data_IF_539488651472
#
_entry.id   IF_539488651472
#
_cell.length_a   1.000
_cell.length_b   1.000
_cell.length_c   1.000
_cell.angle_alpha   90.00
_cell.angle_beta   90.00
_cell.angle_gamma   90.00
#
_symmetry.space_group_name_H-M   'P 1'
#
loop_
_entity.id
_entity.type
_entity.pdbx_description
1 polymer ?
#
# COMPACT_ATOMS: atom_id res chain seq x y z
N UNK A 1 1.47 21.29 31.43
CA UNK A 1 2.75 20.76 30.60
C UNK A 1 2.31 20.85 29.17
N UNK A 2 3.20 20.96 27.89
CA UNK A 2 2.87 20.62 26.42
C UNK A 2 2.59 19.43 26.51
N UNK A 3 1.39 18.45 25.58
CA UNK A 3 1.48 17.52 25.12
C UNK A 3 2.22 17.45 24.12
N UNK A 4 3.53 16.23 24.11
CA UNK A 4 4.22 16.47 22.67
C UNK A 4 4.75 15.31 22.48
N UNK A 5 5.44 14.97 21.16
CA UNK A 5 5.58 14.51 20.16
C UNK A 5 6.39 12.73 21.17
N UNK A 6 6.55 13.16 22.26
CA UNK A 6 7.59 11.69 23.31
C UNK A 6 6.25 11.19 23.67
N UNK A 7 5.65 12.42 24.30
CA UNK A 7 4.51 11.69 25.18
C UNK A 7 3.35 10.97 24.82
N UNK A 8 2.96 11.43 23.17
CA UNK A 8 2.22 10.50 21.97
C UNK A 8 2.49 9.54 21.69
N UNK A 9 3.99 9.20 21.73
CA UNK A 9 4.63 8.03 21.44
C UNK A 9 4.61 7.20 22.65
N UNK A 10 4.92 7.23 24.04
CA UNK A 10 4.70 6.30 24.95
C UNK A 10 3.64 6.10 24.97
N UNK A 11 2.47 7.33 24.60
CA UNK A 11 1.16 6.77 25.13
C UNK A 11 0.34 5.78 23.99
N UNK A 12 0.47 6.11 22.76
CA UNK A 12 0.25 4.86 21.61
C UNK A 12 1.08 3.60 21.72
N UNK A 13 2.30 4.04 22.12
CA UNK A 13 3.54 2.39 22.47
C UNK A 13 2.51 1.70 24.03
N UNK A 14 2.05 1.87 24.76
CA UNK A 14 1.29 1.20 26.12
C UNK A 14 -0.13 1.21 26.15
N UNK A 15 -1.11 1.87 24.54
CA UNK A 15 -2.21 1.61 24.63
C UNK A 15 -2.43 0.77 23.63
N UNK A 16 -1.24 0.63 22.99
CA UNK A 16 -1.65 -0.32 21.08
C UNK A 16 -0.61 -1.51 20.98
N UNK A 17 -1.32 -2.33 21.73
CA UNK A 17 -0.29 -3.84 22.07
C UNK A 17 -0.50 -4.54 21.08
N UNK A 18 -0.26 -5.37 20.23
CA UNK A 18 0.25 -5.99 18.88
C UNK A 18 1.10 -6.92 19.17
N UNK A 19 0.58 -7.85 19.42
CA UNK A 19 1.38 -9.11 19.56
C UNK A 19 2.53 -9.40 18.18
N UNK A 20 3.77 -9.98 18.26
CA UNK A 20 4.65 -10.11 17.22
C UNK A 20 4.87 -8.92 16.27
N UNK A 21 4.13 -7.59 16.71
CA UNK A 21 4.64 -6.35 16.22
C UNK A 21 5.87 -5.67 16.55
N UNK A 22 6.38 -4.96 15.93
CA UNK A 22 7.66 -4.16 16.44
C UNK A 22 7.12 -2.43 16.12
N UNK A 23 7.06 -1.81 17.18
CA UNK A 23 6.88 -0.37 17.42
C UNK A 23 8.28 0.40 16.66
N UNK A 24 7.47 1.26 16.14
CA UNK A 24 8.40 2.17 14.83
C UNK A 24 8.16 3.24 15.12
N UNK A 25 8.50 4.47 14.29
CA UNK A 25 7.81 5.62 14.41
C UNK A 25 8.96 7.00 12.61
N UNK A 26 8.28 7.41 12.01
CA UNK A 26 8.61 8.19 11.17
C UNK A 26 8.48 9.81 11.34
N UNK A 27 9.04 10.51 10.62
CA UNK A 27 8.45 11.88 10.76
C UNK A 27 7.12 12.01 10.82
N UNK A 28 6.34 11.69 10.42
CA UNK A 28 4.97 11.90 10.17
C UNK A 28 3.84 10.65 11.01
N UNK A 29 4.40 9.52 11.18
CA UNK A 29 3.72 8.43 11.73
C UNK A 29 4.23 7.86 12.88
N UNK A 30 3.69 6.80 13.81
CA UNK A 30 3.79 5.70 14.77
C UNK A 30 3.81 4.81 13.60
N UNK A 31 4.02 3.41 13.86
CA UNK A 31 3.88 2.47 13.19
C UNK A 31 4.10 1.34 13.81
N UNK A 32 3.22 -0.03 13.45
CA UNK A 32 3.44 -1.33 14.02
C UNK A 32 3.89 -2.26 13.17
N UNK A 33 5.09 -2.55 13.10
CA UNK A 33 5.22 -3.62 11.71
C UNK A 33 5.30 -4.95 12.12
N UNK A 34 5.19 -6.27 11.40
CA UNK A 34 5.27 -7.40 11.86
C UNK A 34 6.13 -7.98 10.48
N UNK A 35 6.73 -8.68 10.44
CA UNK A 35 7.62 -9.60 9.30
C UNK A 35 7.82 -11.11 9.44
N UNK A 36 7.24 -11.99 8.19
CA UNK A 36 6.86 -13.61 8.92
C UNK A 36 7.10 -14.01 7.05
N UNK A 37 7.92 -14.62 6.83
CA UNK A 37 7.56 -15.41 5.64
C UNK A 37 7.71 -14.58 4.42
N UNK A 38 8.47 -13.17 4.33
CA UNK A 38 8.80 -12.91 3.16
C UNK A 38 7.38 -11.83 2.79
N UNK A 39 6.77 -12.05 4.22
CA UNK A 39 5.74 -10.96 4.36
C UNK A 39 5.75 -9.19 5.01
N UNK A 40 5.72 -8.19 5.36
CA UNK A 40 5.77 -7.51 5.93
C UNK A 40 4.22 -6.85 5.96
N UNK A 41 3.76 -6.94 7.00
CA UNK A 41 2.34 -6.28 7.41
C UNK A 41 2.66 -4.95 8.36
N UNK A 42 2.47 -3.75 8.15
CA UNK A 42 2.08 -2.78 8.82
C UNK A 42 1.01 -2.02 9.09
N UNK A 43 0.63 -1.22 10.61
CA UNK A 43 -0.52 -0.60 10.27
C UNK A 43 0.17 0.65 11.15
N UNK A 44 -0.08 1.76 9.80
CA UNK A 44 0.59 3.04 10.68
C UNK A 44 -0.29 4.32 10.85
N UNK A 45 -0.36 4.89 11.84
CA UNK A 45 -1.07 5.69 12.63
C UNK A 45 -0.60 7.19 12.20
N UNK A 46 -1.03 7.99 11.52
CA UNK A 46 -0.34 8.74 11.08
C UNK A 46 -1.11 10.07 11.78
N UNK A 47 -0.13 11.54 12.07
CA UNK A 47 -0.42 12.22 12.80
C UNK A 47 -0.41 13.52 12.65
N UNK A 48 -0.85 14.79 12.85
CA UNK A 48 -0.53 16.37 12.78
C UNK A 48 -0.10 16.91 13.83
N UNK A 49 0.96 17.32 13.91
CA UNK A 49 0.88 18.75 15.10
C UNK A 49 0.71 19.91 15.19
N UNK A 50 0.21 20.42 16.53
CA UNK A 50 0.49 21.67 16.44
C UNK A 50 1.15 22.43 17.51
N UNK A 51 1.14 23.71 18.16
CA UNK A 51 1.75 24.00 19.15
C UNK A 51 0.85 23.67 20.66
N UNK A 52 1.78 22.71 21.06
CA UNK A 52 1.45 21.69 22.44
C UNK A 52 0.00 20.83 22.22
N UNK A 53 -0.44 20.22 20.98
CA UNK A 53 -1.15 19.09 20.85
C UNK A 53 -1.51 18.26 19.46
N UNK A 54 -1.82 17.41 19.12
CA UNK A 54 -1.74 16.73 18.35
C UNK A 54 -3.25 16.19 17.70
N UNK A 55 -3.28 15.76 15.82
CA UNK A 55 -4.41 15.39 15.61
C UNK A 55 -4.41 13.89 14.90
N UNK A 56 -4.59 12.43 15.78
CA UNK A 56 -3.80 11.45 14.32
C UNK A 56 -4.72 11.28 13.75
N UNK A 57 -4.64 10.40 12.24
CA UNK A 57 -5.34 10.18 11.71
C UNK A 57 -6.43 8.56 11.73
N UNK A 58 -6.88 7.97 10.67
CA UNK A 58 -7.50 6.49 10.82
C UNK A 58 -6.69 6.52 10.49
N UNK A 59 -6.25 4.85 11.17
CA UNK A 59 -5.14 3.86 10.57
C UNK A 59 -5.36 3.16 9.15
N UNK A 60 -3.74 3.59 9.12
CA UNK A 60 -3.67 2.84 7.53
C UNK A 60 -2.99 1.47 7.87
N UNK A 61 -3.57 0.59 7.57
CA UNK A 61 -3.64 -1.19 7.08
C UNK A 61 -2.35 -1.30 5.71
N UNK A 62 -1.03 -1.90 5.96
CA UNK A 62 0.12 -2.21 4.59
C UNK A 62 0.05 -3.59 4.33
N UNK A 63 0.48 -3.90 3.30
CA UNK A 63 1.15 -5.11 3.29
C UNK A 63 2.04 -5.11 1.88
N UNK A 64 3.33 -6.11 2.29
CA UNK A 64 4.78 -5.58 1.32
C UNK A 64 4.93 -7.32 0.84
N UNK A 65 4.68 -7.73 -0.10
CA UNK A 65 5.16 -8.77 -0.76
C UNK A 65 7.10 -8.88 -1.43
N UNK A 66 8.12 -9.03 -0.55
CA UNK A 66 9.37 -8.81 -0.60
C UNK A 66 9.28 -9.32 -1.93
N UNK A 67 8.98 -10.37 -2.41
CA UNK A 67 9.21 -11.68 -3.56
C UNK A 67 9.05 -9.96 -4.55
N UNK A 68 7.77 -9.71 -4.84
CA UNK A 68 7.72 -8.49 -5.99
C UNK A 68 8.02 -7.15 -5.44
N UNK A 69 8.35 -6.41 -4.16
CA UNK A 69 8.72 -5.17 -4.28
C UNK A 69 10.57 -5.26 -4.21
N UNK A 70 10.77 -6.42 -4.47
CA UNK A 70 12.05 -6.55 -4.21
C UNK A 70 12.65 -6.75 -5.89
N UNK A 71 11.67 -7.23 -7.03
CA UNK A 71 12.35 -7.02 -8.11
C UNK A 71 11.55 -6.05 -8.84
N UNK A 72 10.95 -5.02 -8.18
CA UNK A 72 10.18 -3.39 -8.70
C UNK A 72 11.55 -2.56 -8.54
N UNK A 73 12.40 -2.84 -6.81
CA UNK A 73 13.69 -1.84 -6.89
C UNK A 73 14.41 -2.49 -7.16
N UNK A 74 14.93 -3.50 -7.95
CA UNK A 74 16.13 -3.69 -8.68
C UNK A 74 15.32 -2.58 -9.85
N UNK A 75 14.51 -2.17 -10.69
CA UNK A 75 14.62 -1.44 -11.73
C UNK A 75 14.31 -0.01 -11.41
N UNK A 76 13.97 0.38 -9.74
CA UNK A 76 14.05 1.57 -9.47
C UNK A 76 15.82 2.06 -9.51
N UNK A 77 16.46 0.99 -9.40
CA UNK A 77 17.78 1.30 -8.67
C UNK A 77 18.33 1.71 -10.10
N UNK A 78 18.15 0.47 -11.29
CA UNK A 78 18.89 0.57 -12.31
C UNK A 78 18.40 1.96 -13.42
N UNK A 79 17.16 2.60 -12.86
CA UNK A 79 16.99 3.59 -13.87
C UNK A 79 17.06 4.97 -12.83
N UNK A 80 17.78 4.72 -11.50
CA UNK A 80 17.88 6.08 -10.77
C UNK A 80 16.86 6.98 -10.38
N UNK A 81 15.55 5.82 -10.50
CA UNK A 81 14.36 6.61 -9.76
C UNK A 81 13.91 7.13 -8.34
N UNK A 82 13.55 8.64 -8.49
CA UNK A 82 13.84 8.90 -6.63
C UNK A 82 12.27 8.48 -6.21
N UNK A 83 11.91 7.50 -5.07
CA UNK A 83 11.30 6.63 -4.56
C UNK A 83 9.69 7.03 -4.73
N UNK A 84 9.54 7.22 -5.86
CA UNK A 84 7.65 7.35 -6.08
C UNK A 84 6.99 6.02 -6.03
N UNK A 85 7.32 4.90 -5.85
CA UNK A 85 6.95 3.79 -6.80
C UNK A 85 6.10 3.41 -5.21
N UNK A 86 6.25 3.67 -4.24
CA UNK A 86 5.85 3.20 -3.18
C UNK A 86 6.19 2.27 -2.65
N UNK A 87 6.70 1.60 -1.15
CA UNK A 87 7.56 0.25 -0.77
C UNK A 87 6.53 -1.00 -0.49
N UNK A 88 4.99 -0.54 -0.26
CA UNK A 88 4.26 -1.25 0.37
C UNK A 88 3.52 -2.34 -1.28
N UNK A 89 3.10 -3.35 -1.44
CA UNK A 89 2.03 -4.04 -2.38
C UNK A 89 0.76 -3.81 -2.33
N UNK A 90 0.35 -4.19 -1.19
CA UNK A 90 -1.44 -2.74 -0.73
C UNK A 90 -1.46 -2.58 0.53
N UNK A 91 -2.61 -1.82 0.05
CA UNK A 91 -2.70 -1.07 1.23
C UNK A 91 -4.14 -1.04 1.36
N UNK A 92 -4.87 0.17 3.01
CA UNK A 92 -6.33 0.24 3.10
C UNK A 92 -6.52 1.00 4.36
N UNK A 93 -7.05 1.85 3.82
CA UNK A 93 -7.45 2.59 4.88
C UNK A 93 -9.68 2.44 5.29
N UNK A 94 -9.54 1.83 6.32
CA UNK A 94 -10.31 1.28 6.49
C UNK A 94 -11.50 2.83 6.93
N UNK A 95 -13.07 2.98 6.17
CA UNK A 95 -14.28 3.78 6.81
C UNK A 95 -15.19 2.77 6.32
N UNK A 96 -16.02 3.68 7.44
CA UNK A 96 -17.59 3.51 7.58
C UNK A 96 -17.62 1.72 8.29
N UNK A 97 -16.65 1.72 9.36
CA UNK A 97 -16.93 0.28 10.36
C UNK A 97 -17.77 0.49 11.19
N UNK A 98 -18.72 -0.51 11.37
CA UNK A 98 -19.75 0.46 12.18
C UNK A 98 -19.51 0.35 13.60
N UNK A 99 -18.46 -0.28 14.16
CA UNK A 99 -18.09 -0.51 15.42
C UNK A 99 -17.49 0.98 15.73
N UNK A 100 -16.80 1.87 15.20
CA UNK A 100 -16.05 2.80 15.22
C UNK A 100 -16.47 4.61 14.56
N UNK A 101 -16.38 5.35 15.98
CA UNK A 101 -17.04 6.78 15.89
C UNK A 101 -15.65 7.31 15.18
N UNK A 102 -15.51 7.65 13.97
CA UNK A 102 -14.69 8.06 13.21
C UNK A 102 -14.82 9.83 13.53
N UNK A 103 -15.58 10.28 14.28
CA UNK A 103 -16.20 11.97 15.01
C UNK A 103 -14.72 12.13 15.98
N UNK A 104 -14.17 10.91 16.81
CA UNK A 104 -13.15 10.89 17.41
C UNK A 104 -12.01 11.81 16.76
N UNK A 105 -11.56 11.31 15.54
CA UNK A 105 -10.65 11.28 14.96
C UNK A 105 -10.32 13.10 14.51
N UNK A 106 -11.76 14.02 14.90
CA UNK A 106 -11.72 15.68 14.93
C UNK A 106 -11.46 15.72 16.71
N UNK A 107 -10.74 14.92 17.30
CA UNK A 107 -10.43 15.58 18.86
C UNK A 107 -9.15 16.23 18.48
N UNK A 108 -8.68 17.37 19.17
CA UNK A 108 -7.28 17.47 19.49
C UNK A 108 -6.84 16.68 20.84
N UNK A 109 -5.97 16.08 20.64
CA UNK A 109 -5.18 15.42 21.73
C UNK A 109 -4.06 16.75 22.00
N UNK A 110 -3.91 16.73 23.87
CA UNK A 110 -3.23 17.39 24.52
C UNK A 110 -3.57 17.04 26.02
N UNK A 111 -3.61 16.15 26.27
CA UNK A 111 -3.89 15.57 27.59
C UNK A 111 -4.36 14.06 27.20
N UNK A 112 -3.89 13.53 28.39
CA UNK A 112 -4.08 11.87 28.25
C UNK A 112 -5.89 11.46 28.23
N UNK A 113 -6.85 11.99 28.52
CA UNK A 113 -8.12 11.95 28.76
C UNK A 113 -8.93 12.08 26.89
N UNK A 114 -7.90 12.83 26.19
CA UNK A 114 -8.51 13.42 24.86
C UNK A 114 -7.70 12.23 23.77
N UNK A 115 -6.48 11.67 24.62
CA UNK A 115 -5.87 10.91 24.06
C UNK A 115 -6.59 9.19 24.12
N UNK A 116 -7.15 8.90 25.16
CA UNK A 116 -7.93 7.76 25.67
C UNK A 116 -9.04 7.58 24.64
N UNK A 117 -9.66 8.98 24.24
CA UNK A 117 -10.79 8.88 23.43
C UNK A 117 -10.97 8.40 22.10
N UNK A 118 -9.26 9.45 21.46
CA UNK A 118 -9.24 8.82 19.70
C UNK A 118 -8.58 7.43 20.04
N UNK A 119 -7.58 7.29 21.12
CA UNK A 119 -7.06 5.59 21.03
C UNK A 119 -7.96 4.20 21.00
N UNK A 120 -9.02 4.75 21.61
CA UNK A 120 -10.24 3.73 21.34
C UNK A 120 -10.51 3.17 20.21
N UNK A 121 -11.07 4.59 19.56
CA UNK A 121 -11.36 3.85 18.07
C UNK A 121 -10.23 3.94 16.89
N UNK A 122 -8.88 4.07 17.35
CA UNK A 122 -7.65 3.41 16.56
C UNK A 122 -7.44 1.72 16.86
N UNK A 123 -7.82 1.43 18.41
CA UNK A 123 -7.76 0.15 18.41
C UNK A 123 -8.85 -0.77 18.11
N UNK A 124 -10.23 0.01 17.76
CA UNK A 124 -11.30 -0.38 16.92
C UNK A 124 -10.98 -0.86 15.27
N UNK A 125 -10.65 0.17 14.57
CA UNK A 125 -10.03 0.13 13.33
C UNK A 125 -9.21 -0.61 13.47
N UNK A 126 -7.98 -1.05 14.03
CA UNK A 126 -7.05 -2.28 13.99
C UNK A 126 -7.68 -3.41 14.43
N UNK A 127 -8.48 -3.67 15.38
CA UNK A 127 -9.19 -5.09 15.67
C UNK A 127 -10.23 -4.99 14.62
N UNK A 128 -11.20 -4.44 14.23
CA UNK A 128 -12.35 -4.88 13.09
C UNK A 128 -11.66 -4.86 11.36
N UNK A 129 -10.61 -3.73 11.52
CA UNK A 129 -10.03 -3.54 10.35
C UNK A 129 -8.54 -4.49 9.31
N UNK A 130 -7.31 -4.00 10.10
CA UNK A 130 -6.28 -4.34 9.90
C UNK A 130 -6.31 -5.69 10.15
N UNK A 131 -6.59 -5.90 11.23
CA UNK A 131 -6.00 -7.05 11.52
C UNK A 131 -6.81 -8.55 10.83
N UNK A 132 -8.18 -8.22 10.34
CA UNK A 132 -8.81 -9.08 9.36
C UNK A 132 -8.20 -8.89 7.74
N UNK A 133 -7.74 -7.55 7.42
CA UNK A 133 -7.23 -7.58 6.24
C UNK A 133 -5.56 -8.45 5.93
N UNK A 134 -4.98 -8.27 7.22
CA UNK A 134 -3.32 -8.92 7.06
C UNK A 134 -4.12 -10.51 6.86
N UNK A 135 -5.23 -10.96 8.13
CA UNK A 135 -5.93 -12.52 7.37
C UNK A 135 -6.16 -12.75 6.59
N UNK A 136 -6.67 -11.94 5.84
CA UNK A 136 -6.80 -12.15 4.39
C UNK A 136 -6.18 -12.23 2.99
N UNK A 137 -5.17 -11.31 3.74
CA UNK A 137 -4.28 -11.11 2.32
C UNK A 137 -2.54 -11.42 2.77
N UNK A 138 -2.59 -12.98 2.78
CA UNK A 138 -1.51 -14.03 3.20
C UNK A 138 -0.54 -13.86 2.26
N UNK A 139 -1.37 -13.63 0.79
CA UNK A 139 -0.54 -14.47 -0.30
C UNK A 139 -0.44 -13.37 -1.52
N UNK A 140 -0.24 -13.60 -2.55
CA UNK A 140 -0.39 -13.09 -4.08
C UNK A 140 -1.42 -13.40 -4.96
N UNK A 141 -1.76 -14.42 -4.59
CA UNK A 141 -2.71 -15.48 -4.84
C UNK A 141 -4.10 -14.53 -4.32
N UNK A 142 -4.32 -14.56 -3.15
CA UNK A 142 -5.32 -13.43 -2.39
C UNK A 142 -5.41 -12.40 -2.98
N UNK A 143 -4.47 -11.80 -3.03
CA UNK A 143 -4.78 -10.44 -3.47
C UNK A 143 -5.36 -10.37 -5.10
N UNK A 144 -4.72 -11.46 -5.98
CA UNK A 144 -5.26 -11.35 -7.18
C UNK A 144 -6.51 -11.93 -7.27
N UNK A 145 -6.94 -12.25 -6.42
CA UNK A 145 -8.43 -13.20 -6.21
C UNK A 145 -9.19 -11.58 -5.73
N UNK A 146 -8.73 -11.00 -5.21
CA UNK A 146 -9.70 -9.60 -4.53
C UNK A 146 -9.80 -8.71 -5.62
N UNK A 147 -8.46 -8.72 -6.71
CA UNK A 147 -8.52 -7.76 -7.45
C UNK A 147 -9.60 -7.96 -8.55
N UNK A 148 -9.74 -8.92 -8.79
CA UNK A 148 -10.89 -9.58 -9.74
C UNK A 148 -12.19 -9.08 -9.76
N UNK A 149 -12.41 -9.11 -8.33
CA UNK A 149 -13.52 -8.56 -7.89
C UNK A 149 -13.95 -7.10 -7.56
N UNK A 150 -12.84 -6.23 -7.91
CA UNK A 150 -12.88 -4.66 -7.55
C UNK A 150 -13.11 -4.09 -8.87
N UNK A 151 -13.57 -2.72 -8.57
CA UNK A 151 -13.65 -1.55 -9.88
C UNK A 151 -12.20 -0.77 -9.98
N UNK A 152 -11.85 -0.05 -11.11
CA UNK A 152 -10.64 0.85 -11.06
C UNK A 152 -10.42 1.73 -9.93
N UNK A 153 -11.29 2.25 -9.59
CA UNK A 153 -11.27 2.83 -8.28
C UNK A 153 -10.73 2.05 -6.85
N UNK A 154 -11.37 1.31 -6.75
CA UNK A 154 -11.13 0.59 -5.44
C UNK A 154 -9.52 -0.06 -5.79
N UNK A 155 -9.30 -0.62 -6.85
CA UNK A 155 -7.76 -1.21 -7.28
C UNK A 155 -7.25 0.28 -7.28
N UNK A 156 -7.06 1.17 -7.44
CA UNK A 156 -6.61 2.13 -6.83
C UNK A 156 -5.99 2.83 -5.93
N UNK A 157 -7.03 2.06 -4.93
CA UNK A 157 -7.00 2.33 -3.09
C UNK A 157 -6.01 1.40 -2.84
N UNK A 158 -6.28 0.35 -3.18
CA UNK A 158 -5.67 -0.69 -2.84
C UNK A 158 -4.34 -1.37 -3.08
N UNK A 159 -4.18 -1.39 -4.38
CA UNK A 159 -2.64 -1.55 -4.60
C UNK A 159 -1.81 -0.10 -4.30
N UNK A 160 -1.07 -0.42 -3.44
CA UNK A 160 -0.17 1.49 -3.25
C UNK A 160 0.96 1.27 -4.32
N UNK A 161 0.97 2.55 -4.61
CA UNK A 161 1.74 3.03 -5.84
C UNK A 161 1.53 2.81 -7.14
N UNK A 162 2.40 2.07 -7.89
CA UNK A 162 1.89 2.12 -9.46
C UNK A 162 1.77 1.33 -9.86
N UNK A 163 0.04 1.05 -9.70
CA UNK A 163 -0.55 0.15 -10.17
C UNK A 163 -0.54 -0.33 -11.39
N UNK A 164 -0.10 0.45 -12.76
CA UNK A 164 0.35 0.05 -14.37
C UNK A 164 1.20 -1.31 -14.05
N UNK A 165 2.10 -1.31 -13.16
CA UNK A 165 3.18 -2.44 -12.74
C UNK A 165 2.85 -3.75 -12.00
N UNK A 166 2.78 -3.21 -11.01
CA UNK A 166 1.64 -3.99 -9.68
C UNK A 166 1.43 -4.79 -10.39
N UNK A 167 -0.08 -4.68 -10.73
CA UNK A 167 -0.89 -5.71 -11.41
C UNK A 167 -0.19 -6.87 -12.05
N UNK A 168 -0.03 -6.39 -13.35
CA UNK A 168 0.66 -7.58 -14.28
C UNK A 168 1.90 -8.20 -13.67
N UNK A 169 2.59 -7.54 -12.62
CA UNK A 169 3.69 -8.52 -11.92
C UNK A 169 3.01 -9.53 -11.10
N UNK A 170 2.20 -9.21 -9.85
CA UNK A 170 1.05 -9.83 -9.51
C UNK A 170 0.94 -11.11 -10.22
N UNK A 171 0.32 -10.79 -11.20
CA UNK A 171 -0.41 -12.01 -12.52
C UNK A 171 0.89 -12.62 -12.61
N UNK A 172 1.78 -11.81 -12.85
CA UNK A 172 3.02 -12.93 -13.38
C UNK A 172 3.28 -14.16 -12.59
N UNK A 173 3.91 -13.77 -11.24
CA UNK A 173 4.49 -14.33 -10.18
C UNK A 173 3.59 -15.22 -9.72
N UNK A 174 2.19 -15.15 -10.17
CA UNK A 174 1.71 -16.42 -9.62
C UNK A 174 0.71 -17.06 -10.35
N UNK A 175 1.39 -17.29 -11.79
CA UNK A 175 0.91 -17.84 -13.34
C UNK A 175 -0.67 -17.78 -13.32
N UNK A 176 -1.18 -16.33 -13.30
CA UNK A 176 -2.36 -16.39 -13.19
C UNK A 176 -2.53 -16.07 -15.08
N UNK A 177 -3.84 -17.10 -15.50
CA UNK A 177 -4.24 -17.67 -16.78
C UNK A 177 -4.14 -15.91 -17.71
N UNK A 178 -4.68 -14.88 -16.93
CA UNK A 178 -5.06 -13.76 -17.43
C UNK A 178 -4.01 -12.55 -17.33
N UNK A 179 -2.73 -13.11 -16.75
CA UNK A 179 -1.87 -12.70 -17.17
C UNK A 179 -1.18 -11.49 -18.38
N UNK A 180 -1.54 -12.62 -19.50
CA UNK A 180 -1.20 -11.73 -20.93
C UNK A 180 -1.97 -10.91 -21.40
N UNK A 181 -3.56 -11.11 -21.25
CA UNK A 181 -4.40 -9.90 -21.36
C UNK A 181 -4.27 -8.75 -20.79
N UNK A 182 -3.85 -9.33 -19.36
CA UNK A 182 -3.52 -7.73 -18.51
C UNK A 182 -2.11 -7.26 -18.86
N UNK A 183 -1.09 -7.73 -19.23
CA UNK A 183 0.14 -6.89 -19.65
C UNK A 183 -0.07 -6.61 -20.82
N UNK A 184 -0.98 -6.84 -22.23
CA UNK A 184 -1.38 -6.22 -23.30
C UNK A 184 -2.48 -4.87 -22.59
N UNK A 185 -3.36 -4.87 -22.20
CA UNK A 185 -4.07 -3.95 -21.51
C UNK A 185 -3.29 -2.59 -21.01
N UNK A 186 -2.42 -2.86 -20.03
CA UNK A 186 -1.31 -2.34 -19.33
C UNK A 186 -0.67 -1.21 -20.71
N UNK A 187 0.32 -2.38 -21.31
CA UNK A 187 0.84 -1.72 -22.54
C UNK A 187 0.08 -0.73 -23.68
N UNK A 188 -1.38 -0.98 -23.63
CA UNK A 188 -1.93 0.17 -24.63
C UNK A 188 -1.86 1.02 -23.57
N UNK A 189 -2.30 1.20 -22.68
CA UNK A 189 -2.32 2.25 -21.56
C UNK A 189 -1.22 3.62 -21.53
N UNK A 190 -0.22 2.78 -21.85
CA UNK A 190 1.38 2.80 -21.68
C UNK A 190 1.27 3.63 -22.95
N UNK A 191 0.86 3.27 -23.84
CA UNK A 191 1.04 4.24 -25.21
C UNK A 191 0.02 5.07 -25.67
N UNK A 192 -0.76 4.67 -25.33
CA UNK A 192 -1.78 6.03 -25.63
C UNK A 192 -2.12 7.26 -24.83
N UNK A 193 -1.56 7.23 -23.85
CA UNK A 193 -1.75 8.24 -22.62
C UNK A 193 -0.55 9.20 -22.57
N UNK A 194 -0.20 10.05 -23.80
CA UNK A 194 0.67 11.46 -23.61
C UNK A 194 0.73 11.98 -22.88
N UNK A 195 -0.46 12.63 -22.08
CA UNK A 195 -0.16 13.32 -20.77
C UNK A 195 0.23 12.64 -19.37
N UNK A 196 0.83 11.62 -19.48
CA UNK A 196 1.47 10.93 -18.33
C UNK A 196 2.73 11.21 -18.91
N UNK A 197 3.49 11.01 -20.35
CA UNK A 197 5.00 11.14 -20.31
C UNK A 197 5.62 12.19 -19.87
N UNK A 198 4.64 13.12 -19.44
CA UNK A 198 4.93 14.83 -18.88
C UNK A 198 4.91 14.84 -17.61
N UNK A 199 3.62 13.99 -16.83
CA UNK A 199 4.10 13.78 -15.30
C UNK A 199 5.37 13.29 -14.47
N UNK A 200 5.54 14.15 -13.91
CA UNK A 200 6.81 13.77 -12.95
C UNK A 200 6.74 12.73 -12.10
N UNK A 201 5.57 11.82 -11.88
CA UNK A 201 5.42 11.15 -11.21
C UNK A 201 5.09 9.54 -11.41
N UNK A 202 5.16 9.61 -13.72
CA UNK A 202 4.91 8.77 -14.17
C UNK A 202 6.23 8.86 -15.19
N UNK A 203 6.66 9.86 -15.04
CA UNK A 203 8.03 9.53 -15.51
C UNK A 203 9.25 8.58 -15.24
N UNK A 204 9.36 8.00 -16.49
CA UNK A 204 10.23 6.46 -16.34
C UNK A 204 9.22 5.52 -15.73
N UNK A 205 8.30 5.25 -15.47
CA UNK A 205 7.49 4.19 -15.76
C UNK A 205 7.02 3.16 -17.17
N UNK A 206 6.95 4.05 -17.94
CA UNK A 206 7.07 3.20 -19.12
C UNK A 206 8.75 2.25 -19.81
N UNK A 207 9.69 3.18 -18.87
CA UNK A 207 11.04 2.53 -18.99
C UNK A 207 11.19 1.19 -18.40
N UNK A 208 10.57 1.09 -16.64
CA UNK A 208 10.29 0.05 -15.80
C UNK A 208 9.25 -0.97 -16.83
N UNK A 209 8.30 -0.47 -17.32
CA UNK A 209 7.48 -1.44 -17.60
C UNK A 209 7.98 -2.13 -18.59
N UNK A 210 8.51 -1.83 -19.73
CA UNK A 210 8.91 -2.23 -21.10
C UNK A 210 10.12 -3.50 -21.04
N UNK A 211 11.13 -3.24 -19.99
CA UNK A 211 11.97 -3.82 -19.54
C UNK A 211 11.90 -5.04 -18.55
N UNK A 212 11.04 -4.88 -17.50
CA UNK A 212 10.43 -5.86 -16.87
C UNK A 212 9.63 -6.48 -17.67
N UNK A 213 8.79 -6.19 -18.36
CA UNK A 213 7.81 -7.11 -19.17
C UNK A 213 8.39 -7.67 -20.77
N UNK A 214 9.88 -7.04 -21.11
CA UNK A 214 10.52 -7.36 -22.54
C UNK A 214 10.39 -8.78 -22.63
N UNK A 215 10.44 -9.35 -22.21
CA UNK A 215 10.55 -10.75 -22.87
C UNK A 215 8.64 -11.75 -22.78
N UNK A 216 8.03 -11.01 -22.00
CA UNK A 216 6.53 -11.63 -21.99
C UNK A 216 5.79 -10.82 -23.38
N UNK A 217 6.52 -9.84 -23.94
CA UNK A 217 5.76 -8.89 -24.87
C UNK A 217 6.53 -9.49 -26.36
N UNK A 218 8.09 -9.85 -26.19
CA UNK A 218 8.19 -10.43 -27.58
C UNK A 218 7.26 -11.52 -27.68
N UNK A 219 7.39 -12.82 -26.74
CA UNK A 219 6.54 -14.00 -27.02
C UNK A 219 5.29 -13.46 -27.27
N UNK A 220 4.23 -12.73 -27.00
CA UNK A 220 3.30 -12.33 -27.31
C UNK A 220 2.68 -11.65 -29.11
N UNK A 221 4.01 -11.18 -29.59
CA UNK A 221 3.92 -10.52 -31.12
C UNK A 221 4.09 -11.48 -31.99
N UNK A 222 4.92 -12.67 -31.32
CA UNK A 222 5.09 -13.75 -32.30
C UNK A 222 4.07 -14.58 -32.16
N UNK A 223 2.94 -14.99 -31.26
CA UNK A 223 1.90 -15.11 -31.61
C UNK A 223 0.88 -14.53 -32.37
N UNK A 224 0.52 -13.30 -32.27
CA UNK A 224 -0.23 -12.82 -32.91
C UNK A 224 0.05 -11.99 -34.95
N UNK A 225 1.90 -12.85 -34.87
CA UNK A 225 2.08 -13.17 -36.15
C UNK A 225 1.80 -14.29 -37.13
N UNK A 226 1.52 -15.46 -36.03
CA UNK A 226 1.62 -16.41 -36.34
C UNK A 226 0.32 -16.78 -36.99
N UNK A 227 -0.68 -16.12 -35.75
CA UNK A 227 -2.30 -16.15 -36.38
C UNK A 227 -2.69 -15.35 -37.64
N UNK A 228 -1.72 -14.22 -38.24
CA UNK A 228 -2.72 -13.79 -39.75
C UNK A 228 -1.82 -14.37 -40.59
N UNK A 229 -1.24 -15.23 -40.83
CA UNK A 229 -1.31 -16.13 -42.43
C UNK A 229 -1.84 -17.32 -42.16
#
# INVERSE_FOLDING_TARGET
MAFNKKDLEIFLRNAILLDGFKFGHDVTAFYWQKEADGVINRIEVGYRKYPGSFYLHTPLAMVKFNEMEDIIHEYIQKYGIENSYGEYTIQSRFRDLPEVDYSKFDIEIHDEASFNEVVTEVNKIIEYGAMPFFEKFKTLQDVNKSLNEMDEVEISRFVSGIVGIKIPLIKKLINASDFKDELLKKKEWYIDREEFKNHRHFKDHDLVFNDLFSEDLREQQVIMCQNRG
#
